data_IF_836216361273
#
_entry.id   IF_836216361273
#
_cell.length_a   1.000
_cell.length_b   1.000
_cell.length_c   1.000
_cell.angle_alpha   90.00
_cell.angle_beta   90.00
_cell.angle_gamma   90.00
#
_symmetry.space_group_name_H-M   'P 1'
#
loop_
_entity.id
_entity.type
_entity.pdbx_description
1 polymer ?
#
# COMPACT_ATOMS: atom_id res chain seq x y z
N UNK A 1 -12.22 13.26 0.92
CA UNK A 1 -10.95 12.88 0.39
C UNK A 1 -9.89 13.20 1.47
N UNK A 2 -9.30 11.90 1.68
CA UNK A 2 -8.19 12.01 2.67
C UNK A 2 -6.52 11.30 2.46
N UNK A 3 -5.73 11.97 2.40
CA UNK A 3 -4.12 11.35 1.75
C UNK A 3 -3.90 10.43 2.69
N UNK A 4 -3.51 9.43 2.12
CA UNK A 4 -3.08 8.30 3.13
C UNK A 4 -1.66 8.17 2.38
N UNK A 5 -1.20 7.59 2.96
CA UNK A 5 0.08 6.87 2.60
C UNK A 5 0.33 5.32 2.27
N UNK A 6 0.66 4.80 1.06
CA UNK A 6 0.90 3.33 0.64
C UNK A 6 2.33 3.08 0.80
N UNK A 7 2.35 2.28 1.89
CA UNK A 7 3.70 1.63 1.73
C UNK A 7 3.42 -0.02 0.97
N UNK A 8 4.36 0.14 -0.07
CA UNK A 8 4.13 -1.04 -1.06
C UNK A 8 6.10 -1.89 -0.14
N UNK A 9 5.69 -3.06 -0.08
CA UNK A 9 6.68 -4.12 0.31
C UNK A 9 6.59 -5.06 -0.17
N UNK A 10 7.36 -5.49 -1.43
CA UNK A 10 7.69 -6.34 -2.33
C UNK A 10 8.12 -8.13 -1.42
N UNK A 11 7.32 -9.26 -1.77
CA UNK A 11 7.47 -10.31 -0.95
C UNK A 11 8.56 -11.10 -1.97
N UNK A 12 7.78 -11.50 -2.69
CA UNK A 12 8.35 -12.18 -4.10
C UNK A 12 8.85 -11.38 -5.20
N UNK A 13 9.89 -11.96 -6.25
CA UNK A 13 10.07 -11.35 -7.85
C UNK A 13 9.28 -12.07 -8.84
N UNK A 14 9.87 -12.03 -9.58
CA UNK A 14 9.45 -12.44 -10.91
C UNK A 14 9.44 -14.07 -11.47
N UNK A 15 10.55 -14.38 -10.67
CA UNK A 15 10.11 -16.01 -10.30
C UNK A 15 10.07 -16.56 -9.47
N UNK A 16 9.04 -16.08 -8.27
CA UNK A 16 8.57 -16.43 -7.55
C UNK A 16 9.48 -16.47 -5.76
N UNK A 17 10.81 -16.39 -6.25
CA UNK A 17 12.24 -16.37 -5.64
C UNK A 17 11.50 -14.59 -4.00
N UNK A 18 12.12 -15.12 -2.95
CA UNK A 18 12.09 -14.49 -2.01
C UNK A 18 12.67 -13.31 -1.88
N UNK A 19 12.19 -11.88 -1.59
CA UNK A 19 13.02 -10.95 -1.88
C UNK A 19 13.36 -10.41 -0.27
N UNK A 20 14.98 -10.42 -0.54
CA UNK A 20 15.61 -10.14 1.22
C UNK A 20 15.12 -8.75 1.15
N UNK A 21 15.32 -8.61 2.40
CA UNK A 21 15.26 -7.00 3.11
C UNK A 21 16.39 -6.14 2.47
N UNK A 22 16.35 -5.83 0.84
CA UNK A 22 17.32 -5.04 0.16
C UNK A 22 17.12 -3.96 0.28
N UNK A 23 17.92 -2.99 -0.48
CA UNK A 23 17.40 -1.73 -0.44
C UNK A 23 16.54 -1.72 -1.80
N UNK A 24 15.74 -1.05 -1.63
CA UNK A 24 14.82 -1.15 -2.87
C UNK A 24 13.73 -2.36 -3.07
N UNK A 25 13.03 -3.52 -1.90
CA UNK A 25 11.92 -4.28 -1.55
C UNK A 25 10.72 -3.27 -0.86
N UNK A 26 10.81 -1.90 0.05
CA UNK A 26 10.17 -1.35 0.22
C UNK A 26 9.90 -0.09 -0.77
N UNK A 27 8.78 0.32 -1.15
CA UNK A 27 8.48 1.84 -1.54
C UNK A 27 7.45 2.59 -1.24
N UNK A 28 7.59 3.76 -1.42
CA UNK A 28 6.15 4.88 -0.63
C UNK A 28 5.51 5.34 -1.73
N UNK A 29 4.35 5.61 -1.87
CA UNK A 29 3.39 6.30 -2.55
C UNK A 29 2.48 7.17 -1.67
N UNK A 30 1.86 7.94 -2.29
CA UNK A 30 0.77 8.93 -1.99
C UNK A 30 -0.64 8.32 -2.62
N UNK A 31 -1.61 8.66 -1.86
CA UNK A 31 -2.81 8.56 -3.05
C UNK A 31 -3.83 9.60 -2.10
N UNK A 32 -4.99 9.85 -2.85
CA UNK A 32 -6.36 11.10 -2.23
C UNK A 32 -7.39 9.62 -2.39
N UNK A 33 -8.42 9.63 -1.28
CA UNK A 33 -9.18 8.48 -1.47
C UNK A 33 -10.14 8.81 -0.47
N UNK A 34 -11.66 8.80 -0.51
CA UNK A 34 -12.39 8.93 0.87
C UNK A 34 -12.28 7.54 1.74
N UNK A 35 -11.77 6.37 1.76
CA UNK A 35 -11.40 5.74 2.52
C UNK A 35 -9.89 4.57 2.21
N UNK A 36 -9.32 3.99 3.67
CA UNK A 36 -8.51 3.09 3.06
C UNK A 36 -8.89 1.48 2.23
N UNK A 37 -9.61 1.40 2.18
CA UNK A 37 -9.81 0.02 1.33
C UNK A 37 -10.14 0.63 0.01
N UNK A 38 -10.29 2.22 -0.39
CA UNK A 38 -11.02 2.66 -1.49
C UNK A 38 -9.11 3.38 -2.10
N UNK A 39 -8.36 4.00 -1.14
CA UNK A 39 -6.87 4.06 -1.60
C UNK A 39 -6.17 3.06 -2.33
N UNK A 40 -6.11 1.33 -1.30
CA UNK A 40 -5.98 0.10 -2.36
C UNK A 40 -6.45 0.03 -3.66
N UNK A 41 -7.95 0.22 -3.74
CA UNK A 41 -8.15 -0.34 -4.84
C UNK A 41 -7.78 0.86 -5.68
N UNK A 42 -7.51 2.19 -5.45
CA UNK A 42 -7.59 3.00 -6.83
C UNK A 42 -5.64 2.59 -6.96
N UNK A 43 -4.90 2.57 -6.00
CA UNK A 43 -3.90 2.10 -6.44
C UNK A 43 -3.18 1.10 -7.15
N UNK A 44 -3.92 -0.07 -6.80
CA UNK A 44 -3.86 -1.65 -7.24
C UNK A 44 -4.30 -1.47 -8.80
N UNK A 45 -5.74 -0.65 -8.99
CA UNK A 45 -5.55 -0.74 -10.30
C UNK A 45 -5.24 0.45 -11.25
N UNK A 46 -4.13 1.17 -10.62
CA UNK A 46 -3.13 2.15 -11.37
C UNK A 46 -1.97 1.02 -11.69
N UNK A 47 -1.97 0.37 -11.03
CA UNK A 47 -0.59 -0.31 -11.03
C UNK A 47 -0.66 -1.62 -12.50
N UNK A 48 -2.10 -2.03 -12.31
CA UNK A 48 -2.38 -2.91 -13.39
C UNK A 48 -2.52 -4.10 -12.70
N UNK A 49 -2.52 -4.31 -11.14
CA UNK A 49 -2.22 -5.74 -10.21
C UNK A 49 -3.73 -6.23 -10.13
N UNK A 50 -3.37 -6.92 -8.81
CA UNK A 50 -4.88 -7.74 -8.54
C UNK A 50 -4.41 -7.91 -7.22
N UNK A 51 -5.74 -8.01 -6.39
CA UNK A 51 -5.46 -8.06 -4.86
C UNK A 51 -6.17 -9.93 -4.32
N UNK A 52 -4.76 -10.20 -3.84
CA UNK A 52 -4.70 -11.83 -3.12
C UNK A 52 -5.77 -11.80 -1.99
N UNK A 53 -6.88 -12.39 -2.14
CA UNK A 53 -7.80 -12.58 -0.70
C UNK A 53 -8.76 -11.31 -0.23
N UNK A 54 -8.53 -11.14 1.02
CA UNK A 54 -9.28 -10.02 1.57
C UNK A 54 -8.22 -8.97 1.68
N UNK A 55 -8.90 -7.31 1.84
CA UNK A 55 -8.28 -6.15 2.33
C UNK A 55 -8.62 -5.97 3.93
N UNK A 56 -8.00 -5.82 4.59
CA UNK A 56 -7.96 -5.89 5.97
C UNK A 56 -7.91 -4.54 6.66
N UNK A 57 -9.33 -4.57 7.31
CA UNK A 57 -9.33 -2.82 7.53
C UNK A 57 -9.03 -3.14 9.05
N UNK A 58 -8.21 -1.79 9.73
CA UNK A 58 -7.93 -1.41 11.33
C UNK A 58 -8.81 -0.22 11.23
N UNK A 59 -9.15 0.01 12.91
CA UNK A 59 -9.21 1.09 13.19
C UNK A 59 -8.31 2.79 12.84
N UNK A 60 -8.77 3.66 13.09
CA UNK A 60 -7.53 4.70 12.38
C UNK A 60 -7.08 4.83 11.16
N UNK A 61 -8.37 4.36 10.24
CA UNK A 61 -8.47 4.02 8.62
C UNK A 61 -7.15 4.03 7.75
N UNK A 62 -6.77 2.46 8.42
CA UNK A 62 -5.41 1.86 7.86
C UNK A 62 -5.86 0.48 7.36
N UNK A 63 -5.24 0.06 6.02
CA UNK A 63 -5.70 -0.84 5.44
C UNK A 63 -4.39 -1.82 5.14
N UNK A 64 -4.52 -3.38 5.00
CA UNK A 64 -3.46 -4.24 4.62
C UNK A 64 -4.14 -4.65 3.23
N UNK A 65 -3.24 -5.11 2.23
CA UNK A 65 -3.74 -5.80 1.31
C UNK A 65 -2.47 -7.05 0.65
N UNK A 66 -2.38 -7.98 0.35
CA UNK A 66 -1.79 -8.69 -0.76
C UNK A 66 -1.96 -8.55 -1.89
N UNK A 67 -1.13 -8.81 -2.78
CA UNK A 67 -1.61 -8.16 -4.08
C UNK A 67 0.05 -8.59 -5.14
N UNK A 68 -1.31 -9.09 -6.49
CA UNK A 68 0.05 -10.04 -7.51
C UNK A 68 0.17 -8.77 -8.39
N UNK A 69 1.26 -8.46 -8.80
CA UNK A 69 1.66 -8.11 -10.49
C UNK A 69 2.21 -9.01 -11.25
N UNK A 70 1.95 -8.90 -12.59
CA UNK A 70 3.62 -9.44 -13.85
C UNK A 70 4.57 -9.55 -12.75
N UNK A 71 5.26 -8.72 -11.99
CA UNK A 71 6.39 -8.38 -11.65
C UNK A 71 6.70 -8.86 -9.98
N UNK A 72 5.45 -9.78 -9.66
CA UNK A 72 5.74 -10.60 -8.27
C UNK A 72 4.62 -10.14 -7.42
N UNK A 73 4.92 -10.63 -5.98
CA UNK A 73 3.75 -10.53 -4.84
C UNK A 73 4.17 -9.51 -4.20
N UNK A 74 3.74 -8.67 -3.46
CA UNK A 74 3.83 -7.52 -2.85
C UNK A 74 2.62 -7.42 -1.43
N UNK A 75 2.84 -6.72 -0.44
CA UNK A 75 2.06 -6.04 0.55
C UNK A 75 1.75 -5.18 0.55
N UNK A 76 0.64 -4.45 0.52
CA UNK A 76 0.27 -2.60 1.30
C UNK A 76 -0.44 -2.54 2.56
N UNK A 77 0.75 -1.91 3.02
CA UNK A 77 0.15 -1.10 4.28
C UNK A 77 -0.14 0.46 3.95
N UNK A 78 -1.61 0.48 4.43
CA UNK A 78 -2.30 1.96 3.62
C UNK A 78 -2.71 2.91 5.05
N UNK A 79 -1.78 3.65 5.33
CA UNK A 79 -2.06 4.63 6.62
C UNK A 79 -2.81 6.25 6.29
N UNK A 80 -3.07 6.84 7.36
CA UNK A 80 -4.10 8.30 6.62
C UNK A 80 -2.14 9.10 6.81
N UNK A 81 -1.84 9.91 5.67
CA UNK A 81 -0.74 11.06 6.32
C UNK A 81 -1.49 11.51 6.99
N UNK A 82 -0.14 11.45 8.15
CA UNK A 82 -0.60 12.99 9.40
C UNK A 82 0.09 14.25 8.47
N UNK A 83 -1.03 14.82 8.13
CA UNK A 83 -0.50 16.16 8.24
C UNK A 83 -0.27 16.46 9.13
N UNK A 84 1.65 16.71 8.93
CA UNK A 84 2.01 17.65 10.16
C UNK A 84 1.41 18.63 10.97
N UNK A 85 0.56 18.49 11.66
CA UNK A 85 -0.15 19.57 12.78
C UNK A 85 1.32 20.40 13.04
N UNK A 86 1.19 21.75 12.41
CA UNK A 86 2.35 22.55 12.47
C UNK A 86 1.73 23.02 13.64
N UNK A 87 2.61 23.02 14.94
CA UNK A 87 1.93 23.62 16.24
C UNK A 87 1.39 24.98 16.03
N UNK A 88 0.00 24.95 16.90
CA UNK A 88 -0.46 26.19 16.74
C UNK A 88 0.67 27.29 17.67
N UNK A 89 0.79 28.21 17.12
CA UNK A 89 2.06 29.42 17.72
C UNK A 89 0.58 30.46 18.15
#
# INVERSE_FOLDING_TARGET
>A
MIRFTIEQRHLVDVEGKPIANEAGSVSFHNCEADSADEAVRLFVKSDGAEVIGNIQKFPGFQAIATVRKTGGVYTLQVTPTSQTRLPIR
#
